data_IF_482602457781
#
_entry.id   IF_482602457781
#
_cell.length_a   1.000
_cell.length_b   1.000
_cell.length_c   1.000
_cell.angle_alpha   90.00
_cell.angle_beta   90.00
_cell.angle_gamma   90.00
#
_symmetry.space_group_name_H-M   'P 1'
#
loop_
_entity.id
_entity.type
_entity.pdbx_description
1 polymer ?
#
# COMPACT_ATOMS: atom_id res chain seq x y z
N UNK A 1 7.62 -16.54 14.21
CA UNK A 1 6.14 -15.91 13.33
C UNK A 1 6.81 -16.42 11.77
N UNK A 2 6.99 -17.34 11.09
CA UNK A 2 6.81 -17.00 9.55
C UNK A 2 5.69 -17.32 8.44
N UNK A 3 4.51 -17.67 9.15
CA UNK A 3 2.97 -17.59 8.65
C UNK A 3 2.07 -17.11 8.73
N UNK A 4 2.07 -15.73 9.51
CA UNK A 4 1.34 -14.24 9.24
C UNK A 4 1.65 -13.50 8.05
N UNK A 5 0.48 -13.34 8.09
CA UNK A 5 0.13 -12.91 6.72
C UNK A 5 -0.37 -11.17 7.24
N UNK A 6 -0.08 -10.38 6.53
CA UNK A 6 0.01 -8.68 7.03
C UNK A 6 -1.00 -7.63 5.65
N UNK A 7 -1.66 -7.18 6.57
CA UNK A 7 -2.63 -5.88 5.47
C UNK A 7 -1.95 -4.49 6.09
N UNK A 8 -0.84 -4.00 4.90
CA UNK A 8 -0.53 -2.63 6.23
C UNK A 8 -1.65 -1.70 5.56
N UNK A 9 -2.05 -0.66 6.68
CA UNK A 9 -2.91 0.44 5.96
C UNK A 9 -2.27 1.85 6.37
N UNK A 10 -1.70 2.93 5.70
CA UNK A 10 -1.65 3.75 6.11
C UNK A 10 -2.08 5.50 5.41
N UNK A 11 -1.30 6.56 5.13
CA UNK A 11 -1.34 7.34 4.70
C UNK A 11 -0.19 8.04 3.71
N UNK A 12 -1.06 8.51 2.70
CA UNK A 12 0.12 9.69 2.04
C UNK A 12 0.70 11.00 2.44
N UNK A 13 0.61 11.08 3.66
CA UNK A 13 0.78 12.50 4.38
C UNK A 13 2.83 12.45 4.64
N UNK A 14 2.85 10.88 5.35
CA UNK A 14 4.42 10.30 6.06
C UNK A 14 5.04 9.70 4.56
N UNK A 15 5.69 8.61 5.21
CA UNK A 15 6.56 7.82 4.82
C UNK A 15 6.14 6.81 4.24
N UNK A 16 4.76 6.33 4.57
CA UNK A 16 4.13 5.12 4.76
C UNK A 16 4.26 4.57 3.18
N UNK A 17 3.95 5.19 2.17
CA UNK A 17 4.18 4.73 0.71
C UNK A 17 5.84 3.56 0.72
N UNK A 18 6.43 4.11 0.90
CA UNK A 18 7.83 4.25 0.43
C UNK A 18 8.71 2.76 1.50
N UNK A 19 7.96 2.87 3.06
CA UNK A 19 7.96 2.02 4.05
C UNK A 19 7.47 0.36 3.23
N UNK A 20 6.05 0.76 3.40
CA UNK A 20 5.62 -0.31 2.87
C UNK A 20 6.16 -1.19 1.61
N UNK A 21 6.06 -0.03 0.55
CA UNK A 21 6.91 -1.03 -0.64
C UNK A 21 7.95 -1.37 -0.47
N UNK A 22 8.79 -1.01 0.44
CA UNK A 22 10.70 -1.89 1.21
C UNK A 22 9.96 -2.89 1.93
N UNK A 23 9.16 -3.02 2.47
CA UNK A 23 9.09 -4.40 3.44
C UNK A 23 7.85 -5.28 2.67
N UNK A 24 6.96 -4.76 1.82
CA UNK A 24 6.51 -6.29 0.61
C UNK A 24 7.20 -6.45 -0.37
N UNK A 25 8.58 -5.70 -1.00
CA UNK A 25 9.86 -6.23 -1.54
C UNK A 25 10.42 -7.23 -0.25
N UNK A 26 10.44 -7.06 0.80
CA UNK A 26 11.44 -7.32 1.46
C UNK A 26 10.90 -9.16 1.67
N UNK A 27 9.45 -9.02 2.17
CA UNK A 27 8.42 -9.73 2.16
C UNK A 27 7.25 -10.50 1.80
N UNK A 28 7.42 -10.62 0.48
CA UNK A 28 6.69 -10.66 -0.77
C UNK A 28 5.32 -11.90 -0.30
N UNK A 29 5.83 -12.99 0.59
CA UNK A 29 4.46 -13.53 1.09
C UNK A 29 3.85 -13.09 2.04
N UNK A 30 4.19 -12.69 2.96
CA UNK A 30 3.83 -12.18 4.03
C UNK A 30 2.82 -10.85 4.28
N UNK A 31 2.96 -9.89 3.34
CA UNK A 31 2.37 -8.72 2.57
C UNK A 31 1.28 -9.10 1.38
N UNK A 32 -0.05 -9.25 1.93
CA UNK A 32 -1.12 -9.40 1.20
C UNK A 32 -1.88 -8.07 0.37
N UNK A 33 -1.76 -7.42 0.91
CA UNK A 33 -2.33 -6.10 0.19
C UNK A 33 -1.47 -4.81 1.24
N UNK A 34 -1.49 -3.74 1.04
CA UNK A 34 -1.35 -1.97 1.14
C UNK A 34 -2.60 -1.63 0.86
N UNK A 35 -2.83 -0.64 1.78
CA UNK A 35 -3.51 0.78 1.65
C UNK A 35 -3.01 1.55 2.27
N UNK A 36 -3.38 2.90 0.99
CA UNK A 36 -2.45 4.40 1.22
C UNK A 36 -3.87 5.51 0.90
N UNK A 37 -4.31 5.81 2.23
CA UNK A 37 -4.71 6.93 2.33
C UNK A 37 -4.32 8.16 1.76
N UNK A 38 -5.10 8.69 0.72
CA UNK A 38 -4.56 10.17 0.46
C UNK A 38 -5.50 11.15 0.98
N UNK A 39 -4.58 11.86 1.86
CA UNK A 39 -4.41 12.86 2.74
C UNK A 39 -3.98 14.15 2.67
N UNK A 40 -2.77 13.93 1.14
CA UNK A 40 -2.47 14.99 0.69
C UNK A 40 -2.71 15.71 -0.36
N UNK A 41 -3.58 15.02 -1.30
CA UNK A 41 -4.13 15.63 -2.20
C UNK A 41 -3.42 15.45 -4.17
N UNK A 42 -2.23 14.30 -3.33
CA UNK A 42 -1.35 13.73 -4.41
C UNK A 42 -2.42 12.29 -5.05
N UNK A 43 -2.34 12.80 -6.67
CA UNK A 43 -2.99 12.26 -7.65
C UNK A 43 -2.70 10.57 -7.21
N UNK A 44 -3.67 9.74 -7.21
CA UNK A 44 -3.47 8.13 -7.46
C UNK A 44 -2.25 7.48 -8.56
N UNK A 45 -2.07 8.03 -9.38
CA UNK A 45 -1.00 8.59 -10.55
C UNK A 45 0.26 9.04 -10.27
N UNK A 46 0.23 9.52 -9.14
CA UNK A 46 1.73 10.51 -9.03
C UNK A 46 2.96 9.34 -8.84
N UNK A 47 4.14 9.51 -10.22
CA UNK A 47 5.34 9.28 -9.55
C UNK A 47 6.00 8.18 -8.32
N UNK A 48 5.30 9.10 -7.49
CA UNK A 48 5.96 8.56 -6.00
C UNK A 48 5.41 7.62 -5.61
N UNK A 49 4.36 7.40 -6.02
CA UNK A 49 3.81 6.18 -5.64
C UNK A 49 4.40 4.62 -6.43
N UNK A 50 4.34 4.86 -8.08
CA UNK A 50 5.35 4.24 -8.90
C UNK A 50 6.41 3.88 -8.58
N UNK A 51 7.41 4.65 -7.43
CA UNK A 51 8.50 4.71 -7.31
C UNK A 51 8.57 3.78 -5.91
N UNK A 52 7.77 3.78 -4.97
CA UNK A 52 7.41 3.63 -3.64
C UNK A 52 7.07 2.02 -3.58
N UNK A 53 6.23 1.81 -4.94
CA UNK A 53 6.01 0.32 -5.09
C UNK A 53 6.38 0.04 -6.37
N UNK A 54 7.53 0.35 -7.00
CA UNK A 54 8.33 -0.08 -7.49
C UNK A 54 8.35 -2.13 -7.60
N UNK A 55 8.58 -2.68 -8.27
CA UNK A 55 8.70 -4.19 -8.59
C UNK A 55 7.62 -5.13 -6.79
N UNK A 56 6.31 -4.18 -7.07
CA UNK A 56 5.28 -4.52 -6.21
C UNK A 56 4.30 -4.54 -6.79
N UNK A 57 3.33 -5.97 -7.45
CA UNK A 57 2.52 -6.48 -7.88
C UNK A 57 1.55 -5.13 -7.67
N UNK A 58 0.66 -4.27 -9.07
CA UNK A 58 -0.52 -3.28 -8.43
C UNK A 58 -1.75 -4.11 -7.73
N UNK A 59 -1.76 -4.91 -8.40
CA UNK A 59 -2.99 -6.00 -7.34
C UNK A 59 -2.79 -5.54 -5.71
N UNK A 60 -1.69 -5.45 -4.95
CA UNK A 60 -1.20 -5.81 -3.64
C UNK A 60 -1.45 -4.23 -3.35
N UNK A 61 -1.24 -3.17 -4.07
CA UNK A 61 -1.52 -1.62 -3.40
C UNK A 61 -2.43 -0.83 -3.67
N UNK A 62 -3.23 0.01 -3.23
CA UNK A 62 -3.81 1.03 -3.82
C UNK A 62 -4.12 1.99 -2.86
N UNK A 63 -4.26 3.17 -3.67
CA UNK A 63 -4.38 4.52 -2.84
C UNK A 63 -6.18 5.13 -3.02
N UNK A 64 -6.35 5.05 -1.64
CA UNK A 64 -7.81 5.82 -1.88
C UNK A 64 -8.31 7.00 -1.04
N UNK A 65 -9.57 7.42 -1.07
CA UNK A 65 -9.31 8.60 -0.95
C UNK A 65 -10.87 8.73 0.90
N UNK A 66 -11.74 7.88 0.21
CA UNK A 66 -13.03 7.55 1.16
C UNK A 66 -12.70 6.25 1.75
N UNK A 67 -13.22 5.83 2.75
CA UNK A 67 -13.14 4.09 3.25
C UNK A 67 -14.54 3.67 1.91
N UNK A 68 -15.03 3.98 2.32
CA UNK A 68 -16.01 2.76 0.75
C UNK A 68 -15.41 2.95 0.15
N UNK A 69 -13.90 3.41 -0.80
CA UNK A 69 -13.65 2.79 -1.59
C UNK A 69 -12.55 1.28 -1.38
N UNK A 70 -12.97 0.91 0.14
CA UNK A 70 -11.92 -0.06 0.81
C UNK A 70 -12.94 -1.17 0.97
N UNK A 71 -13.95 -1.48 0.91
CA UNK A 71 -15.17 -2.21 1.59
C UNK A 71 -14.77 -4.02 1.21
N UNK A 72 -13.68 -3.96 0.28
CA UNK A 72 -13.01 -5.61 0.05
C UNK A 72 -12.01 -5.42 0.47
N UNK A 73 -11.03 -4.83 1.21
CA UNK A 73 -9.09 -4.92 1.24
C UNK A 73 -8.71 -6.74 2.09
N UNK A 74 -10.18 -7.20 2.87
CA UNK A 74 -9.71 -8.09 3.20
C UNK A 74 -10.34 -9.37 2.90
N UNK A 75 -10.43 -9.36 1.45
CA UNK A 75 -11.06 -10.78 0.99
C UNK A 75 -10.30 -11.41 0.20
#
# INVERSE_FOLDING_TARGET
>A
FPKRRFLLVGDSGEKDPEVYGAVARKFPEQIIRILIRDVTGENAVAERYATAFGDVPATKWRIFKEAAEVKDAAK
#
